data_IF_345835740549
#
_entry.id   IF_345835740549
#
_cell.length_a   1.000
_cell.length_b   1.000
_cell.length_c   1.000
_cell.angle_alpha   90.00
_cell.angle_beta   90.00
_cell.angle_gamma   90.00
#
_symmetry.space_group_name_H-M   'P 1'
#
loop_
_entity.id
_entity.type
_entity.pdbx_description
1 polymer ?
#
# COMPACT_ATOMS: atom_id res chain seq x y z
N UNK A 1 -8.95 2.66 -29.29
CA UNK A 1 -8.11 1.42 -29.56
C UNK A 1 -6.61 2.10 -29.28
N UNK A 2 -6.18 1.84 -27.92
CA UNK A 2 -4.54 2.04 -27.71
C UNK A 2 -3.87 1.45 -28.07
N UNK A 3 -2.71 2.64 -28.98
CA UNK A 3 -1.66 1.77 -29.67
C UNK A 3 -0.87 1.03 -28.69
N UNK A 4 -0.32 -0.40 -29.36
CA UNK A 4 0.76 -0.97 -28.42
C UNK A 4 2.07 -0.24 -29.23
N UNK A 5 2.80 -0.59 -28.14
CA UNK A 5 4.20 0.18 -27.96
C UNK A 5 4.97 -1.30 -28.34
N UNK A 6 5.32 -1.64 -29.13
CA UNK A 6 6.28 -2.29 -29.25
C UNK A 6 7.70 -2.46 -29.44
N UNK A 7 8.41 -2.08 -27.78
CA UNK A 7 9.63 -1.47 -28.17
C UNK A 7 10.25 -2.85 -26.89
N UNK A 8 10.89 -3.78 -26.48
CA UNK A 8 11.43 -4.84 -26.36
C UNK A 8 11.55 -4.56 -24.41
N UNK A 9 10.43 -4.49 -23.64
CA UNK A 9 10.36 -4.25 -22.63
C UNK A 9 9.43 -5.51 -22.40
N UNK A 10 10.03 -6.54 -21.60
CA UNK A 10 9.46 -7.80 -20.41
C UNK A 10 7.74 -7.28 -20.28
N UNK A 11 6.99 -8.51 -21.17
CA UNK A 11 5.56 -7.86 -21.12
C UNK A 11 4.99 -8.23 -19.50
N UNK A 12 4.17 -7.92 -18.98
CA UNK A 12 3.58 -8.00 -17.72
C UNK A 12 3.39 -9.46 -17.33
N UNK A 13 3.06 -10.36 -18.26
CA UNK A 13 2.82 -11.57 -18.24
C UNK A 13 3.81 -12.35 -18.10
N UNK A 14 5.17 -12.45 -19.29
CA UNK A 14 6.46 -12.46 -18.70
C UNK A 14 6.93 -12.49 -17.84
N UNK A 15 6.71 -11.13 -16.67
CA UNK A 15 7.43 -10.92 -15.52
C UNK A 15 6.28 -11.65 -14.48
N UNK A 16 5.18 -11.40 -14.34
CA UNK A 16 4.32 -11.87 -13.67
C UNK A 16 4.92 -13.79 -13.58
N UNK A 17 5.17 -14.37 -14.94
CA UNK A 17 5.19 -15.73 -15.13
C UNK A 17 6.66 -15.88 -13.83
N UNK A 18 7.52 -14.97 -14.14
CA UNK A 18 8.99 -15.13 -13.46
C UNK A 18 8.87 -15.21 -11.55
N UNK A 19 7.77 -13.96 -11.48
CA UNK A 19 7.23 -13.60 -10.40
C UNK A 19 7.34 -15.14 -9.22
N UNK A 20 6.07 -15.38 -9.54
CA UNK A 20 6.01 -16.88 -9.31
C UNK A 20 6.52 -18.04 -9.20
N UNK A 21 7.85 -18.02 -9.63
CA UNK A 21 8.98 -18.66 -9.57
C UNK A 21 9.50 -18.34 -8.25
N UNK A 22 9.84 -17.43 -7.51
CA UNK A 22 10.38 -16.59 -6.71
C UNK A 22 9.16 -16.38 -5.47
N UNK A 23 8.16 -15.74 -5.85
CA UNK A 23 7.18 -15.36 -4.97
C UNK A 23 5.40 -16.19 -4.64
N UNK A 24 5.44 -16.77 -3.94
CA UNK A 24 4.31 -17.64 -3.44
C UNK A 24 3.24 -16.64 -4.40
N UNK A 25 2.51 -17.28 -4.95
CA UNK A 25 1.32 -16.51 -5.74
C UNK A 25 1.47 -15.13 -6.77
N UNK A 26 2.70 -15.19 -6.92
CA UNK A 26 3.72 -14.22 -8.06
C UNK A 26 3.46 -12.91 -6.81
N UNK A 27 2.89 -12.55 -5.73
CA UNK A 27 2.75 -11.30 -5.14
C UNK A 27 2.43 -11.45 -3.77
N UNK A 28 2.66 -10.46 -3.24
CA UNK A 28 2.44 -10.38 -1.62
C UNK A 28 1.12 -10.13 -0.89
N UNK A 29 0.41 -9.54 -2.15
CA UNK A 29 -1.47 -8.82 -1.34
C UNK A 29 -1.91 -9.56 -2.69
N UNK A 30 -3.28 -10.45 -1.49
CA UNK A 30 -4.27 -11.25 -2.62
C UNK A 30 -5.19 -10.23 -2.71
N UNK A 31 -5.12 -8.82 -2.59
CA UNK A 31 -5.68 -7.89 -3.71
C UNK A 31 -5.55 -7.60 -5.09
N UNK A 32 -3.75 -7.82 -4.67
CA UNK A 32 -2.77 -7.66 -6.35
C UNK A 32 -2.89 -8.83 -6.86
N UNK A 33 -3.85 -9.59 -6.79
CA UNK A 33 -3.54 -11.08 -7.46
C UNK A 33 -4.47 -11.11 -9.02
N UNK A 34 -3.78 -10.97 -9.97
CA UNK A 34 -4.50 -10.54 -11.41
C UNK A 34 -5.66 -11.65 -11.53
N UNK A 35 -5.72 -13.06 -11.30
CA UNK A 35 -6.06 -13.70 -11.47
C UNK A 35 -7.69 -13.91 -10.85
N UNK A 36 -7.85 -12.94 -9.45
CA UNK A 36 -9.07 -12.19 -9.08
C UNK A 36 -9.61 -11.54 -10.15
N UNK A 37 -9.24 -10.78 -11.18
CA UNK A 37 -9.90 -9.58 -11.62
C UNK A 37 -9.71 -10.43 -13.34
N UNK A 38 -9.22 -9.93 -14.25
CA UNK A 38 -8.86 -10.69 -15.78
C UNK A 38 -8.37 -11.25 -15.61
N UNK A 39 -7.77 -12.78 -15.58
CA UNK A 39 -6.73 -13.64 -15.64
C UNK A 39 -6.20 -13.12 -17.14
N UNK A 40 -4.88 -13.16 -17.38
CA UNK A 40 -3.91 -12.79 -18.59
C UNK A 40 -4.36 -11.42 -19.65
N UNK A 41 -5.31 -10.57 -18.65
CA UNK A 41 -5.79 -9.18 -19.42
C UNK A 41 -5.74 -8.15 -18.62
N UNK A 42 -6.02 -8.80 -17.36
CA UNK A 42 -5.19 -7.94 -16.12
C UNK A 42 -3.68 -6.84 -15.89
N UNK A 43 -3.66 -6.03 -16.16
CA UNK A 43 -2.14 -5.47 -15.80
C UNK A 43 -1.55 -5.43 -14.39
N UNK A 44 -0.67 -6.63 -14.31
CA UNK A 44 0.35 -6.93 -13.46
C UNK A 44 0.90 -6.42 -12.65
N UNK A 45 1.66 -5.00 -13.77
CA UNK A 45 2.80 -4.08 -13.28
C UNK A 45 2.97 -2.90 -13.75
N UNK A 46 2.96 -1.93 -13.04
CA UNK A 46 2.89 -0.30 -13.08
C UNK A 46 4.30 0.15 -13.52
N UNK A 47 4.87 0.96 -14.49
CA UNK A 47 5.67 1.60 -14.64
C UNK A 47 5.81 2.96 -13.59
N UNK A 48 4.87 3.54 -14.21
CA UNK A 48 4.00 5.10 -13.30
C UNK A 48 2.93 5.30 -13.14
N UNK A 49 2.47 6.23 -12.10
CA UNK A 49 1.29 6.23 -11.80
C UNK A 49 1.36 8.08 -11.63
N UNK A 50 0.28 8.43 -11.79
CA UNK A 50 0.02 10.24 -11.54
C UNK A 50 -1.37 10.50 -11.70
N UNK A 51 -1.80 11.42 -10.71
CA UNK A 51 -3.40 11.05 -10.35
C UNK A 51 -4.55 10.45 -10.05
N UNK A 52 -4.96 10.01 -11.51
CA UNK A 52 -5.62 8.71 -11.46
C UNK A 52 -5.30 8.00 -12.98
N UNK A 53 -3.90 8.31 -13.46
CA UNK A 53 -3.60 7.28 -14.82
C UNK A 53 -2.60 6.73 -14.13
N UNK A 54 -2.10 5.44 -14.20
CA UNK A 54 -1.48 4.10 -14.33
C UNK A 54 -0.70 3.84 -15.65
N UNK A 55 0.37 3.71 -15.75
CA UNK A 55 0.97 3.30 -17.09
C UNK A 55 1.85 2.05 -16.61
N UNK A 56 1.37 0.61 -17.55
CA UNK A 56 1.83 -0.25 -17.00
C UNK A 56 3.63 -0.56 -17.67
N UNK A 57 4.29 -1.64 -17.87
CA UNK A 57 5.20 -1.57 -18.20
C UNK A 57 5.54 -1.78 -19.50
N UNK A 58 4.09 -2.50 -19.77
CA UNK A 58 3.90 -2.49 -21.65
C UNK A 58 4.03 -0.91 -22.39
N UNK A 59 3.33 0.23 -21.33
CA UNK A 59 3.30 1.03 -21.98
C UNK A 59 1.97 1.89 -22.40
N UNK A 60 0.66 0.59 -21.27
CA UNK A 60 -0.18 0.90 -21.75
C UNK A 60 -1.00 2.09 -20.56
N UNK A 61 -1.70 2.90 -21.07
CA UNK A 61 -2.23 3.90 -20.48
C UNK A 61 -3.27 2.85 -19.64
N UNK A 62 -3.96 3.37 -18.09
CA UNK A 62 -5.09 3.18 -17.76
C UNK A 62 -6.27 4.23 -16.94
N UNK A 63 -6.95 4.45 -16.58
CA UNK A 63 -7.77 4.81 -15.78
C UNK A 63 -7.92 4.39 -14.30
N UNK A 64 -7.34 4.68 -13.43
CA UNK A 64 -7.74 3.87 -12.16
C UNK A 64 -8.84 4.16 -11.25
N UNK A 65 -10.15 3.69 -11.12
CA UNK A 65 -11.61 4.09 -10.66
C UNK A 65 -11.70 3.23 -9.55
N UNK A 66 -10.43 2.51 -9.10
CA UNK A 66 -10.58 1.36 -7.56
C UNK A 66 -10.25 3.34 -6.67
N UNK A 67 -10.14 2.28 -5.54
CA UNK A 67 -9.69 3.03 -4.11
C UNK A 67 -8.53 3.01 -4.14
N UNK A 68 -7.56 2.95 -4.83
CA UNK A 68 -6.13 3.86 -5.22
C UNK A 68 -5.43 2.61 -3.90
N UNK A 69 -5.26 1.88 -4.18
CA UNK A 69 -3.97 0.66 -3.52
C UNK A 69 -4.82 0.98 -1.87
N UNK A 70 -5.43 0.43 -1.88
CA UNK A 70 -6.43 0.38 -0.20
C UNK A 70 -6.66 1.83 0.26
N UNK A 71 -7.24 2.54 -0.28
CA UNK A 71 -7.64 3.87 -0.16
C UNK A 71 -6.30 4.55 0.65
N UNK A 72 -5.00 3.96 0.31
CA UNK A 72 -3.79 4.85 0.48
C UNK A 72 -3.41 6.13 -0.05
N UNK A 73 -4.23 6.64 -1.29
CA UNK A 73 -3.65 7.00 -2.54
C UNK A 73 -4.70 8.47 -2.74
N UNK A 74 -5.61 8.50 -1.86
CA UNK A 74 -7.40 9.37 -2.35
C UNK A 74 -6.98 10.39 -2.54
N UNK A 75 -5.63 10.75 -2.22
CA UNK A 75 -5.38 12.32 -2.83
C UNK A 75 -4.89 12.06 -4.75
N UNK A 76 -4.76 10.85 -4.97
CA UNK A 76 -4.30 10.55 -6.52
C UNK A 76 -2.89 10.18 -6.57
N UNK A 77 -2.33 9.12 -7.05
CA UNK A 77 -1.06 8.99 -7.13
C UNK A 77 -0.10 10.09 -7.57
N UNK A 78 1.04 10.04 -7.02
CA UNK A 78 2.05 11.10 -7.03
C UNK A 78 1.62 12.48 -6.81
N UNK A 79 0.82 12.72 -5.58
CA UNK A 79 0.55 14.03 -5.11
C UNK A 79 2.26 14.49 -4.53
N UNK A 80 2.13 16.31 -5.28
CA UNK A 80 3.10 16.80 -5.09
C UNK A 80 3.47 16.92 -4.02
N UNK A 81 2.33 17.43 -3.11
CA UNK A 81 3.01 17.83 -1.95
C UNK A 81 3.09 16.77 -1.07
N UNK A 82 2.46 15.99 -1.38
CA UNK A 82 3.04 14.03 -0.49
C UNK A 82 4.18 14.21 -0.58
N UNK A 83 4.74 14.17 -1.93
CA UNK A 83 6.20 13.65 -2.77
C UNK A 83 7.10 14.72 -2.12
N UNK A 84 7.17 16.04 -1.94
CA UNK A 84 8.19 16.76 -1.78
C UNK A 84 8.09 16.67 -0.19
N UNK A 85 7.19 16.49 0.68
CA UNK A 85 7.49 16.03 2.26
C UNK A 85 7.98 14.68 2.33
N UNK A 86 8.09 13.86 1.41
CA UNK A 86 8.19 12.67 1.69
C UNK A 86 10.07 12.99 1.03
N UNK A 87 10.70 13.60 0.43
CA UNK A 87 11.76 14.04 -0.31
C UNK A 87 12.70 14.45 0.81
N UNK A 88 12.43 15.48 1.35
CA UNK A 88 12.87 16.30 1.98
C UNK A 88 12.97 15.00 3.88
N UNK A 89 12.19 14.32 4.10
CA UNK A 89 12.00 13.20 5.43
C UNK A 89 13.27 12.71 4.76
N UNK A 90 13.47 11.88 3.74
CA UNK A 90 14.64 11.39 3.00
C UNK A 90 15.87 12.04 3.12
N UNK A 91 16.13 13.25 2.42
CA UNK A 91 16.97 14.14 2.70
C UNK A 91 17.88 14.65 3.88
N UNK A 92 16.89 14.52 5.41
CA UNK A 92 17.50 14.56 6.40
C UNK A 92 17.78 13.50 7.03
N UNK A 93 17.89 12.14 6.18
CA UNK A 93 17.76 10.79 6.70
C UNK A 93 16.79 10.51 7.45
N UNK A 94 16.29 9.25 6.96
CA UNK A 94 15.12 8.68 7.30
C UNK A 94 14.77 7.42 8.33
N UNK A 95 16.11 7.07 9.04
CA UNK A 95 16.36 6.19 9.34
C UNK A 95 17.35 6.33 10.81
N UNK A 96 17.24 6.61 11.75
CA UNK A 96 18.19 6.93 13.01
C UNK A 96 17.81 6.38 14.13
N UNK A 97 18.67 6.25 14.91
CA UNK A 97 19.04 5.54 16.47
C UNK A 97 17.89 6.55 17.09
N UNK A 98 17.76 7.81 16.83
CA UNK A 98 16.79 8.29 17.91
C UNK A 98 15.38 8.08 17.06
N UNK A 99 14.46 8.90 17.84
CA UNK A 99 12.44 8.81 17.32
C UNK A 99 12.60 9.89 16.07
N UNK A 100 11.83 9.79 15.22
CA UNK A 100 11.22 11.25 14.33
C UNK A 100 10.19 11.53 14.99
N UNK A 101 10.21 13.25 14.99
CA UNK A 101 9.37 13.83 15.88
C UNK A 101 7.73 13.70 14.92
N UNK A 102 7.71 13.59 13.94
CA UNK A 102 6.67 13.00 13.04
C UNK A 102 5.54 11.83 13.59
N UNK A 103 6.61 10.94 14.35
CA UNK A 103 5.50 10.14 14.95
C UNK A 103 4.58 10.92 15.90
N UNK A 104 5.48 11.65 17.09
CA UNK A 104 4.54 12.41 17.97
C UNK A 104 3.43 13.33 17.53
N UNK A 105 3.91 14.23 16.37
CA UNK A 105 3.12 14.80 15.71
C UNK A 105 1.63 14.27 15.30
N UNK A 106 2.01 12.79 14.45
CA UNK A 106 0.97 12.15 14.08
C UNK A 106 -0.01 11.48 14.96
N UNK A 107 0.83 11.16 16.10
CA UNK A 107 0.27 10.66 16.69
C UNK A 107 -1.20 11.56 17.87
N UNK A 108 -0.59 12.94 17.84
CA UNK A 108 -1.42 14.16 18.48
C UNK A 108 -2.33 14.50 17.59
N UNK A 109 -2.34 14.43 16.46
CA UNK A 109 -3.09 14.69 15.55
C UNK A 109 -4.50 13.51 14.93
N UNK A 110 -4.23 12.56 15.37
CA UNK A 110 -5.01 11.54 15.20
C UNK A 110 -5.74 11.16 16.13
N UNK A 111 -5.54 11.56 17.61
CA UNK A 111 -6.35 11.19 19.34
C UNK A 111 -7.01 12.78 19.01
N UNK A 112 -6.73 14.31 18.82
CA UNK A 112 -7.40 15.29 18.11
C UNK A 112 -8.62 14.81 17.19
N UNK A 113 -8.54 13.88 16.18
CA UNK A 113 -9.02 13.05 15.16
C UNK A 113 -10.05 12.42 15.73
N UNK A 114 -10.36 11.52 16.91
CA UNK A 114 -10.97 10.59 17.41
C UNK A 114 -10.58 10.85 18.78
N UNK A 115 -11.71 11.59 19.60
CA UNK A 115 -11.77 12.11 20.69
C UNK A 115 -11.92 10.83 21.85
N UNK A 116 -12.43 9.67 21.28
CA UNK A 116 -12.63 8.23 22.41
C UNK A 116 -11.61 7.66 22.57
N UNK A 117 -10.37 8.12 21.78
CA UNK A 117 -8.96 7.42 21.98
C UNK A 117 -7.89 8.36 23.17
N UNK A 118 -7.17 8.10 23.41
CA UNK A 118 -6.22 8.62 24.34
C UNK A 118 -4.74 8.97 23.98
N UNK A 119 -4.33 7.44 23.16
CA UNK A 119 -3.17 6.86 22.20
C UNK A 119 -3.13 6.38 21.55
N UNK A 120 -2.31 6.58 20.00
CA UNK A 120 -1.97 5.74 19.00
C UNK A 120 -0.71 5.01 19.10
N UNK A 121 -0.93 4.04 18.53
CA UNK A 121 0.51 3.11 18.37
C UNK A 121 0.08 2.55 16.55
N UNK A 122 1.76 2.92 16.16
CA UNK A 122 1.83 2.71 14.78
C UNK A 122 2.66 1.59 14.35
N UNK A 123 2.24 0.64 13.56
CA UNK A 123 2.62 -0.39 12.74
C UNK A 123 2.64 -0.08 11.05
N UNK A 124 3.63 -1.29 10.54
CA UNK A 124 3.72 -1.17 9.46
C UNK A 124 3.50 -1.64 8.54
N UNK A 125 2.16 -2.76 8.61
CA UNK A 125 1.05 -3.34 7.98
C UNK A 125 -0.12 -3.36 8.95
N UNK A 126 -0.93 -3.94 7.93
CA UNK A 126 -2.52 -4.04 8.77
C UNK A 126 -2.25 -5.00 9.67
N UNK A 127 -1.83 -6.37 9.16
CA UNK A 127 -1.13 -8.03 9.79
C UNK A 127 -0.57 -7.05 11.60
N UNK A 128 0.54 -6.37 11.09
CA UNK A 128 1.10 -6.33 12.27
C UNK A 128 -0.43 -5.37 13.10
N UNK A 129 -0.59 -4.33 12.90
CA UNK A 129 -2.08 -3.67 13.91
C UNK A 129 -2.34 -4.27 14.07
N UNK A 130 -3.27 -5.58 13.44
CA UNK A 130 -4.11 -6.56 13.69
C UNK A 130 -3.70 -7.02 15.23
N UNK A 131 -2.64 -7.92 15.20
CA UNK A 131 -1.78 -8.46 15.96
C UNK A 131 -1.69 -7.82 17.52
N UNK A 132 -1.24 -6.32 16.71
CA UNK A 132 -1.05 -5.60 18.38
C UNK A 132 -2.39 -5.49 19.06
N UNK A 133 -3.48 -4.97 18.19
CA UNK A 133 -4.86 -5.11 18.68
C UNK A 133 -5.29 -6.13 19.35
N UNK A 134 -5.57 -7.01 19.00
CA UNK A 134 -5.64 -8.78 19.74
C UNK A 134 -4.65 -8.58 20.73
N UNK A 135 -3.31 -8.63 20.60
CA UNK A 135 -2.55 -8.39 22.36
C UNK A 135 -2.93 -7.70 23.20
N UNK A 136 -3.36 -6.48 22.84
CA UNK A 136 -3.79 -5.63 23.77
C UNK A 136 -5.17 -6.00 23.94
N UNK A 137 -5.83 -6.13 23.17
CA UNK A 137 -7.14 -6.77 23.68
C UNK A 137 -7.74 -7.76 24.58
N UNK A 138 -6.89 -8.92 24.62
CA UNK A 138 -6.40 -9.63 25.37
C UNK A 138 -5.87 -9.77 26.33
N UNK A 139 -4.68 -8.80 27.09
CA UNK A 139 -4.30 -8.34 27.75
C UNK A 139 -5.09 -7.80 28.80
N UNK A 140 -6.27 -6.92 28.75
CA UNK A 140 -6.49 -6.10 29.12
C UNK A 140 -7.96 -6.89 29.60
N UNK A 141 -8.86 -7.69 28.42
CA UNK A 141 -9.55 -7.74 29.21
C UNK A 141 -9.92 -9.55 29.53
N UNK A 142 -8.43 -9.91 29.84
CA UNK A 142 -7.83 -11.60 30.18
C UNK A 142 -8.64 -12.57 29.50
N UNK A 143 -9.27 -12.08 28.38
CA UNK A 143 -9.90 -13.20 27.49
C UNK A 143 -8.92 -13.70 26.40
N UNK A 144 -9.17 -15.08 26.23
CA UNK A 144 -8.25 -15.73 24.90
C UNK A 144 -9.12 -15.67 23.71
N UNK A 145 -10.42 -15.63 23.71
CA UNK A 145 -11.24 -15.54 22.51
C UNK A 145 -11.50 -14.50 21.87
N UNK A 146 -11.80 -14.23 20.41
CA UNK A 146 -11.50 -13.55 19.53
C UNK A 146 -12.71 -13.38 18.51
N UNK A 147 -14.08 -12.63 17.95
CA UNK A 147 -14.71 -12.93 17.35
C UNK A 147 -14.46 -12.07 16.37
N UNK A 148 -14.34 -12.03 15.03
CA UNK A 148 -14.38 -11.28 14.12
C UNK A 148 -15.58 -11.45 13.17
N UNK A 149 -15.84 -10.74 11.57
CA UNK A 149 -16.73 -11.12 11.04
C UNK A 149 -16.00 -11.35 9.64
N UNK A 150 -16.23 -12.95 9.53
CA UNK A 150 -15.63 -13.39 8.33
C UNK A 150 -16.37 -13.09 7.00
#
# INVERSE_FOLDING_TARGET
MLKRNKNNKASGNSLHKKAKKYIPGGNSLLSKRREMFAPNQWPAYFESAKGITVKDISGNLFRDFSHFAVGTNSLGYGNSKVDKAVKNCIEKGNMSTLNPPEEVFLAEKLVKMHPWSSMARFARTGGEANTIAVRIARAFTKKSKIAFCG
#
